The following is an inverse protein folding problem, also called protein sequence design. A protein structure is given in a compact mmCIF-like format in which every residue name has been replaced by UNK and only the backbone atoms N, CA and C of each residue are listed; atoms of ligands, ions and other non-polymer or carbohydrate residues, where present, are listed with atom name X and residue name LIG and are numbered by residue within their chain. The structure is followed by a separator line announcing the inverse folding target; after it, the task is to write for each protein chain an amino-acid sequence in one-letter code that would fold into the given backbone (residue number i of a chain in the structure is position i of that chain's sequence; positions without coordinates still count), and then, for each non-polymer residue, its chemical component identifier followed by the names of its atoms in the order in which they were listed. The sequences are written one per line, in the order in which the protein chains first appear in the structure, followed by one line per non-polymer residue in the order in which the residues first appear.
data_IF_748527130538
#
_entry.id   IF_748527130538
#
_cell.length_a   1.000
_cell.length_b   1.000
_cell.length_c   1.000
_cell.angle_alpha   90.00
_cell.angle_beta   90.00
_cell.angle_gamma   90.00
#
_symmetry.space_group_name_H-M   'P 1'
#
loop_
_entity.id
_entity.type
_entity.pdbx_description
1 polymer ?
#
# COMPACT_ATOMS: atom_id res chain seq x y z
N UNK A 1 -1.46 -18.98 -7.26
CA UNK A 1 -1.32 -18.47 -8.08
C UNK A 1 -2.34 -17.14 -7.70
N UNK A 2 -1.65 -15.81 -7.21
CA UNK A 2 -2.41 -15.07 -6.79
C UNK A 2 -3.04 -14.04 -7.84
N UNK A 3 -4.30 -13.55 -7.98
CA UNK A 3 -4.71 -13.04 -8.62
C UNK A 3 -5.54 -11.48 -7.66
N UNK A 4 -4.57 -10.07 -8.26
CA UNK A 4 -5.29 -8.74 -7.54
C UNK A 4 -5.82 -7.58 -8.70
N UNK A 5 -7.26 -7.36 -8.11
CA UNK A 5 -7.90 -6.54 -8.66
C UNK A 5 -7.04 -5.27 -9.23
N UNK A 6 -6.96 -4.17 -10.33
CA UNK A 6 -6.01 -3.41 -10.59
C UNK A 6 -7.15 -2.10 -10.65
N UNK A 7 -7.31 -1.36 -10.28
CA UNK A 7 -8.00 -0.01 -10.16
C UNK A 7 -7.74 1.08 -11.28
N UNK A 8 -8.80 1.52 -11.74
CA UNK A 8 -8.50 2.00 -12.93
C UNK A 8 -7.96 3.20 -12.63
N UNK A 9 -7.37 4.30 -11.89
CA UNK A 9 -6.37 4.95 -11.97
C UNK A 9 -4.78 4.19 -11.87
N UNK A 10 -4.20 2.99 -11.09
CA UNK A 10 -3.23 1.72 -11.43
C UNK A 10 -3.12 1.49 -12.81
N UNK A 11 -4.30 1.28 -13.74
CA UNK A 11 -4.34 0.79 -14.60
C UNK A 11 -3.98 1.55 -15.88
N UNK A 12 -4.35 3.15 -15.54
CA UNK A 12 -4.10 4.20 -16.19
C UNK A 12 -2.48 4.67 -16.32
N UNK A 13 -1.89 5.05 -14.86
CA UNK A 13 -0.32 4.78 -14.48
C UNK A 13 0.69 3.68 -15.36
N UNK A 14 -0.26 2.37 -15.61
CA UNK A 14 0.77 1.45 -16.49
C UNK A 14 0.98 1.61 -17.69
N UNK A 15 -0.14 2.39 -18.33
CA UNK A 15 0.54 3.12 -19.77
C UNK A 15 -0.08 2.16 -20.99
N UNK A 16 0.36 1.63 -22.08
CA UNK A 16 -0.26 0.97 -23.04
C UNK A 16 0.53 -0.25 -22.61
N UNK A 17 -0.35 -1.74 -23.17
CA UNK A 17 0.40 -3.28 -22.69
C UNK A 17 1.59 -3.07 -24.18
N UNK A 18 2.65 -3.23 -23.44
CA UNK A 18 3.87 -3.95 -24.23
C UNK A 18 3.89 -5.07 -24.77
N UNK A 19 4.77 -5.68 -25.55
CA UNK A 19 5.34 -6.86 -25.60
C UNK A 19 5.06 -8.32 -24.40
N UNK A 20 4.35 -8.89 -24.39
CA UNK A 20 4.32 -10.31 -23.43
C UNK A 20 5.07 -10.19 -22.13
N UNK A 21 6.65 -10.57 -23.04
CA UNK A 21 7.51 -10.80 -21.76
C UNK A 21 8.40 -9.51 -21.32
N UNK A 22 7.94 -7.72 -21.68
CA UNK A 22 8.17 -6.69 -21.70
C UNK A 22 8.23 -7.13 -19.97
N UNK A 23 8.66 -5.68 -19.14
CA UNK A 23 8.23 -5.56 -18.07
C UNK A 23 7.13 -4.30 -18.51
N UNK A 24 6.55 -3.79 -17.30
CA UNK A 24 5.19 -2.61 -17.28
C UNK A 24 6.30 -1.38 -17.46
N UNK A 25 7.55 -1.18 -16.22
CA UNK A 25 7.86 -0.27 -16.14
C UNK A 25 9.56 -0.80 -16.19
N UNK A 26 9.85 -0.50 -17.60
CA UNK A 26 11.56 -1.38 -18.18
C UNK A 26 12.61 -0.07 -17.63
N UNK A 27 12.05 0.33 -17.10
CA UNK A 27 13.25 1.65 -16.52
C UNK A 27 13.37 1.69 -15.15
N UNK A 28 12.92 0.66 -14.65
CA UNK A 28 13.23 0.35 -12.82
C UNK A 28 13.97 -1.24 -13.11
N UNK A 29 14.91 -0.92 -12.51
CA UNK A 29 15.96 -2.24 -12.57
C UNK A 29 15.96 -2.39 -11.12
N UNK A 30 17.38 -2.38 -10.20
CA UNK A 30 17.24 -2.96 -9.12
C UNK A 30 16.65 -2.07 -7.58
N UNK A 31 16.03 -3.04 -6.63
CA UNK A 31 15.80 -2.17 -5.66
C UNK A 31 16.27 -1.21 -4.84
N UNK A 32 18.24 -1.20 -4.97
CA UNK A 32 18.65 -0.34 -4.65
C UNK A 32 19.15 0.81 -5.72
N UNK A 33 18.70 0.42 -6.65
CA UNK A 33 18.80 1.63 -7.95
C UNK A 33 17.47 2.43 -7.53
N UNK A 34 16.64 1.73 -7.45
CA UNK A 34 15.14 2.80 -7.48
C UNK A 34 15.38 3.93 -6.43
N UNK A 35 15.85 2.72 -4.98
CA UNK A 35 15.81 3.44 -3.69
C UNK A 35 16.75 4.46 -3.54
N UNK A 36 17.81 4.89 -4.04
CA UNK A 36 18.44 5.89 -4.30
C UNK A 36 17.43 7.06 -5.26
N UNK A 37 17.30 6.75 -6.24
CA UNK A 37 16.56 7.62 -6.74
C UNK A 37 15.48 8.41 -6.45
N UNK A 38 14.51 7.44 -5.48
CA UNK A 38 13.50 7.94 -4.40
C UNK A 38 14.20 8.58 -3.56
N UNK A 39 15.46 8.98 -2.76
CA UNK A 39 16.33 8.95 -1.64
C UNK A 39 16.83 10.85 -2.31
N UNK A 40 17.24 10.48 -3.75
CA UNK A 40 16.93 11.94 -4.08
C UNK A 40 16.13 12.75 -4.62
N UNK A 41 15.42 12.53 -4.89
CA UNK A 41 14.19 12.76 -5.10
C UNK A 41 13.23 13.82 -4.03
N UNK A 42 13.34 12.74 -2.96
CA UNK A 42 12.62 13.18 -1.69
C UNK A 42 13.76 14.45 -0.89
N UNK A 43 15.12 14.38 -1.10
CA UNK A 43 16.06 15.50 -0.54
C UNK A 43 15.39 16.88 -1.04
N UNK A 44 15.38 16.63 -2.98
CA UNK A 44 15.42 17.84 -3.67
C UNK A 44 13.68 18.41 -2.93
N UNK A 45 12.84 17.69 -3.01
CA UNK A 45 11.47 17.88 -1.85
C UNK A 45 12.05 18.69 -0.66
N UNK A 46 12.78 18.79 -0.26
CA UNK A 46 13.18 19.18 1.03
C UNK A 46 12.56 18.63 2.50
N UNK A 47 12.55 17.48 2.24
CA UNK A 47 12.40 16.66 3.12
C UNK A 47 13.34 15.23 3.58
N UNK A 48 13.26 15.26 4.64
CA UNK A 48 14.53 14.63 5.04
C UNK A 48 14.20 13.50 6.27
N UNK A 49 13.06 12.87 5.60
CA UNK A 49 12.81 11.88 6.34
C UNK A 49 13.23 10.44 5.23
N UNK A 50 14.11 8.97 5.76
CA UNK A 50 14.84 8.14 4.82
C UNK A 50 12.79 7.30 4.35
N UNK A 51 13.06 7.77 2.89
CA UNK A 51 11.79 7.21 2.52
C UNK A 51 12.22 6.23 1.59
N UNK A 52 11.91 4.76 1.69
CA UNK A 52 12.22 3.91 0.15
C UNK A 52 10.89 3.49 -0.19
N UNK A 53 11.13 2.85 -1.29
CA UNK A 53 9.77 2.42 -2.38
C UNK A 53 9.14 1.22 -1.49
N UNK A 54 9.65 0.71 -0.21
CA UNK A 54 8.70 0.12 0.69
C UNK A 54 8.13 1.05 1.31
N UNK A 55 7.86 2.36 1.38
CA UNK A 55 6.96 2.96 2.57
C UNK A 55 6.10 3.73 1.70
N UNK A 56 5.86 3.41 0.48
CA UNK A 56 4.54 2.80 -0.44
C UNK A 56 3.59 1.67 0.15
N UNK A 57 4.24 1.21 -0.07
CA UNK A 57 3.40 -0.44 0.45
C UNK A 57 2.87 0.12 2.17
N UNK A 58 3.72 0.41 2.81
CA UNK A 58 3.07 0.66 4.62
C UNK A 58 1.79 1.75 3.89
N UNK A 59 2.01 3.03 3.46
CA UNK A 59 1.33 4.00 3.28
C UNK A 59 -0.12 3.90 2.70
N UNK A 60 0.04 3.10 2.15
CA UNK A 60 -1.03 1.94 1.31
C UNK A 60 -1.82 0.78 1.92
N UNK A 61 -1.30 0.31 3.15
CA UNK A 61 -1.74 -0.48 4.16
C UNK A 61 -2.64 0.34 5.40
N UNK A 62 -1.80 1.39 5.57
CA UNK A 62 -2.29 2.46 6.64
C UNK A 62 -3.72 3.03 5.89
N UNK A 63 -3.45 3.57 4.88
CA UNK A 63 -4.57 4.74 4.32
C UNK A 63 -6.01 3.30 4.36
N UNK A 64 -5.61 2.34 3.60
CA UNK A 64 -6.76 1.39 3.89
C UNK A 64 -7.27 0.71 5.03
N UNK A 65 -7.08 0.47 6.32
CA UNK A 65 -7.01 0.77 7.26
C UNK A 65 -7.71 1.69 7.96
N UNK A 66 -7.68 2.92 7.60
CA UNK A 66 -7.81 4.15 8.33
C UNK A 66 -8.98 4.09 7.36
N UNK A 67 -9.69 4.51 6.35
CA UNK A 67 -10.61 3.92 5.19
C UNK A 67 -11.63 2.79 5.80
N UNK A 68 -11.47 2.09 6.80
CA UNK A 68 -12.42 1.15 6.98
C UNK A 68 -12.20 -0.18 6.56
N UNK A 69 -11.38 -0.70 5.78
CA UNK A 69 -10.70 -1.72 5.63
C UNK A 69 -10.61 -2.95 6.46
N UNK A 70 -10.92 -4.06 6.70
CA UNK A 70 -10.26 -5.20 7.46
C UNK A 70 -8.86 -5.24 7.67
N UNK A 71 -8.32 -5.74 8.27
CA UNK A 71 -7.13 -6.33 8.42
C UNK A 71 -6.90 -7.42 7.29
N UNK A 72 -7.51 -8.27 7.68
CA UNK A 72 -7.74 -9.71 6.59
C UNK A 72 -7.34 -9.39 5.47
N UNK A 73 -8.51 -8.55 4.58
CA UNK A 73 -8.76 -7.98 3.23
C UNK A 73 -7.15 -7.32 2.87
N UNK A 74 -6.63 -6.06 3.89
CA UNK A 74 -5.42 -6.22 3.61
C UNK A 74 -3.93 -6.74 3.62
N UNK A 75 -3.98 -7.57 4.23
CA UNK A 75 -3.24 -8.34 4.54
C UNK A 75 -3.09 -9.20 3.08
N UNK A 76 -4.26 -9.71 2.43
CA UNK A 76 -4.79 -10.43 1.28
C UNK A 76 -3.71 -9.54 -0.06
N UNK A 77 -4.12 -8.19 -0.06
CA UNK A 77 -4.23 -7.07 -0.80
C UNK A 77 -2.56 -7.22 -0.89
N UNK A 78 -1.43 -6.89 0.25
CA UNK A 78 -0.71 -6.81 0.19
C UNK A 78 0.60 -8.71 0.36
N UNK A 79 -0.20 -9.45 0.11
CA UNK A 79 0.14 -10.56 -0.25
C UNK A 79 1.19 -11.51 0.86
N UNK A 80 0.61 -10.81 2.42
CA UNK A 80 1.05 -11.08 3.33
C UNK A 80 0.80 -12.60 3.31
N UNK A 81 1.56 -14.01 3.89
CA UNK A 81 0.68 -15.26 4.08
C UNK A 81 0.19 -14.93 5.72
N UNK A 82 0.92 -14.50 6.90
CA UNK A 82 0.37 -14.19 7.87
C UNK A 82 -0.20 -13.17 8.46
N UNK A 83 -1.23 -13.09 9.14
CA UNK A 83 -1.72 -11.80 9.83
C UNK A 83 -1.31 -11.06 10.76
N UNK A 84 -0.42 -12.02 11.21
CA UNK A 84 0.99 -11.41 11.95
C UNK A 84 1.73 -9.81 11.63
N UNK A 85 1.83 -10.38 10.16
CA UNK A 85 2.73 -9.34 9.30
C UNK A 85 2.36 -7.61 9.55
N UNK A 86 0.96 -8.34 9.24
CA UNK A 86 -0.09 -6.77 9.24
C UNK A 86 -0.47 -6.18 10.31
N UNK A 87 -0.14 -6.89 11.87
CA UNK A 87 -0.48 -6.62 12.86
C UNK A 87 0.31 -5.21 13.16
N UNK A 88 1.64 -4.96 13.10
CA UNK A 88 2.24 -3.99 13.03
C UNK A 88 1.38 -2.13 12.65
N UNK A 89 -0.25 -2.18 12.01
CA UNK A 89 -0.77 -1.35 12.20
C UNK A 89 -1.59 -1.06 13.18
N UNK A 90 -1.53 -2.10 14.51
CA UNK A 90 -2.23 -1.66 15.30
C UNK A 90 -3.20 -0.82 15.62
N UNK A 91 -2.41 0.41 15.57
CA UNK A 91 -3.10 1.79 16.35
C UNK A 91 -4.20 2.36 15.14
N UNK A 92 -3.90 1.63 14.15
CA UNK A 92 -5.11 2.00 13.12
C UNK A 92 -6.20 1.62 13.37
N UNK A 93 -6.10 -0.15 13.61
CA UNK A 93 -7.14 -0.95 13.74
C UNK A 93 -7.98 -0.71 15.35
N UNK A 94 -7.22 0.19 15.96
CA UNK A 94 -7.96 0.52 16.98
C UNK A 94 -8.85 2.17 17.03
N UNK A 95 -8.82 2.40 16.16
CA UNK A 95 -9.33 3.79 15.52
C UNK A 95 -11.05 2.86 14.71
N UNK A 96 -10.44 2.39 14.15
CA UNK A 96 -11.54 1.64 13.30
C UNK A 96 -12.47 0.82 13.82
N UNK A 97 -11.79 0.45 15.43
CA UNK A 97 -12.55 -0.54 16.56
C UNK A 97 -13.54 0.58 16.95
N UNK A 98 -13.29 1.65 17.51
CA UNK A 98 -14.22 2.35 18.25
C UNK A 98 -15.04 2.90 16.84
N UNK A 99 -14.93 3.28 15.78
CA UNK A 99 -15.68 3.46 14.50
C UNK A 99 -16.65 2.06 14.20
N UNK A 100 -16.12 1.28 14.45
CA UNK A 100 -17.43 0.34 14.05
C UNK A 100 -18.26 0.51 15.38
N UNK A 101 -17.98 0.49 16.60
CA UNK A 101 -18.74 0.58 17.95
C UNK A 101 -19.89 1.50 17.36
N UNK A 102 -19.44 3.13 17.22
CA UNK A 102 -20.10 3.88 16.89
C UNK A 102 -21.36 3.39 15.98
N UNK A 103 -20.81 3.03 14.93
CA UNK A 103 -21.92 2.49 13.86
C UNK A 103 -23.44 1.07 14.72
N UNK A 104 -23.00 1.13 15.68
CA UNK A 104 -24.25 -0.01 16.72
C UNK A 104 -25.70 1.06 16.53
N UNK A 105 -26.83 0.80 15.94
CA UNK A 105 -27.57 1.45 16.23
C UNK A 105 -28.41 1.53 17.65
N UNK A 106 -28.88 2.71 18.38
CA UNK A 106 -29.73 3.11 19.50
C UNK A 106 -30.82 2.13 19.52
N UNK A 107 -30.85 0.86 19.99
CA UNK A 107 -32.17 -0.52 20.24
C UNK A 107 -32.93 0.19 21.64
N UNK A 108 -32.64 1.09 22.29
CA UNK A 108 -33.41 1.81 23.55
C UNK A 108 -33.97 2.85 23.52
#
# INVERSE_FOLDING_TARGET
QEYLDIPPQAAELMGERGKDAEHIFPDIHSPSCTNETIKRWVLRAGIHKDITFHCGRHTFAVMMLDLGTDIYTVSKLLGHRELSTTQIYAKVLDKNKQAAVAKIPDIF
#
